data_IF_779040619760
#
_entry.id   IF_779040619760
#
_cell.length_a   1.000
_cell.length_b   1.000
_cell.length_c   1.000
_cell.angle_alpha   90.00
_cell.angle_beta   90.00
_cell.angle_gamma   90.00
#
_symmetry.space_group_name_H-M   'P 1'
#
loop_
_entity.id
_entity.type
_entity.pdbx_description
1 polymer ?
#
# COMPACT_ATOMS: atom_id res chain seq x y z
N UNK A 1 3.11 21.09 -1.80
CA UNK A 1 2.82 19.75 -2.25
C UNK A 1 1.77 19.90 -2.69
N UNK A 2 2.02 19.37 -4.04
CA UNK A 2 1.27 19.02 -4.94
C UNK A 2 0.62 17.46 -5.02
N UNK A 3 -0.59 17.58 -5.04
CA UNK A 3 -1.31 15.90 -5.02
C UNK A 3 -1.00 15.62 -6.40
N UNK A 4 -0.05 14.82 -6.60
CA UNK A 4 -0.41 14.08 -7.70
C UNK A 4 -0.87 12.66 -7.92
N UNK A 5 -1.63 12.69 -8.69
CA UNK A 5 -2.72 11.86 -9.47
C UNK A 5 -2.81 10.83 -9.25
N UNK A 6 -3.23 9.80 -8.83
CA UNK A 6 -3.71 8.11 -9.21
C UNK A 6 -4.28 7.65 -9.74
N UNK A 7 -3.96 8.57 -11.48
CA UNK A 7 -3.88 8.02 -12.52
C UNK A 7 -2.88 8.39 -13.34
N UNK A 8 -1.57 7.64 -14.03
CA UNK A 8 -0.96 8.10 -14.79
C UNK A 8 -0.75 7.12 -16.14
N UNK A 9 -0.79 7.78 -17.16
CA UNK A 9 -0.08 7.50 -18.71
C UNK A 9 1.30 7.55 -17.85
N UNK A 10 1.49 5.92 -18.35
CA UNK A 10 2.82 5.49 -18.45
C UNK A 10 3.35 5.00 -20.19
N UNK A 11 4.31 5.23 -21.20
CA UNK A 11 4.45 4.53 -22.10
C UNK A 11 5.71 4.37 -21.93
N UNK A 12 6.24 2.80 -22.00
CA UNK A 12 7.01 2.13 -21.31
C UNK A 12 8.00 1.70 -22.96
N UNK A 13 9.02 2.02 -22.93
CA UNK A 13 10.25 1.73 -24.03
C UNK A 13 11.36 1.02 -23.54
N UNK A 14 11.63 -0.24 -23.99
CA UNK A 14 12.55 -1.43 -23.21
C UNK A 14 13.62 -1.42 -24.22
N UNK A 15 14.75 -0.51 -24.11
CA UNK A 15 15.70 -0.43 -25.20
C UNK A 15 16.92 -0.97 -24.04
N UNK A 16 17.70 -1.79 -24.41
CA UNK A 16 18.64 -2.76 -23.97
C UNK A 16 20.17 -0.99 -24.69
N UNK A 17 20.84 -0.80 -24.04
CA UNK A 17 21.90 0.25 -24.20
C UNK A 17 23.13 -0.04 -22.97
N UNK A 18 23.99 -0.79 -23.24
CA UNK A 18 25.09 -0.70 -22.39
C UNK A 18 26.16 0.70 -23.31
N UNK A 19 27.08 1.33 -22.05
CA UNK A 19 28.03 1.78 -21.69
C UNK A 19 27.78 3.24 -21.53
N UNK A 20 28.14 4.55 -21.11
CA UNK A 20 29.67 4.58 -20.66
C UNK A 20 29.87 5.98 -19.97
N UNK A 21 30.11 6.16 -18.62
CA UNK A 21 31.20 7.53 -18.32
C UNK A 21 30.37 9.02 -17.96
N UNK A 22 30.89 9.37 -16.68
CA UNK A 22 31.71 10.62 -16.37
C UNK A 22 31.18 11.39 -15.17
N UNK A 23 30.84 11.45 -14.35
CA UNK A 23 31.62 12.94 -13.17
C UNK A 23 30.73 13.76 -13.03
N UNK A 24 30.55 13.98 -11.96
CA UNK A 24 30.86 15.25 -10.85
C UNK A 24 30.56 15.27 -9.27
N UNK A 25 31.42 14.97 -8.76
CA UNK A 25 31.59 15.18 -7.07
C UNK A 25 30.82 17.09 -7.40
N UNK A 26 30.58 17.42 -6.14
CA UNK A 26 31.13 17.88 -4.84
C UNK A 26 30.21 18.91 -3.82
N UNK A 27 30.76 18.73 -2.29
CA UNK A 27 30.81 19.78 -1.25
C UNK A 27 29.47 19.99 -0.47
N UNK A 28 29.23 20.03 0.73
CA UNK A 28 29.99 20.38 1.60
C UNK A 28 29.62 21.87 1.55
N UNK A 29 29.16 22.55 2.93
CA UNK A 29 29.21 22.38 4.19
C UNK A 29 28.55 23.48 4.86
N UNK A 30 27.75 23.79 5.79
CA UNK A 30 27.64 24.56 7.13
C UNK A 30 27.20 25.60 7.00
N UNK A 31 26.15 25.79 8.02
CA UNK A 31 26.11 26.16 9.46
C UNK A 31 25.40 27.39 9.41
N UNK A 32 24.94 28.21 10.77
CA UNK A 32 25.25 29.41 11.43
C UNK A 32 23.57 30.49 11.36
N UNK A 33 22.98 30.35 13.02
CA UNK A 33 21.76 30.91 13.55
C UNK A 33 21.99 32.33 13.33
N UNK A 34 20.99 33.08 13.77
CA UNK A 34 20.71 34.31 14.67
C UNK A 34 19.29 34.20 14.45
N UNK A 35 18.48 35.35 15.61
CA UNK A 35 18.59 35.35 16.78
C UNK A 35 17.51 36.84 17.48
N UNK A 36 17.25 36.71 18.25
CA UNK A 36 16.92 38.14 18.92
C UNK A 36 15.12 37.81 19.81
N UNK A 37 14.99 37.94 20.64
CA UNK A 37 13.80 38.42 21.67
C UNK A 37 12.86 39.88 21.38
N UNK A 38 12.15 39.64 22.30
CA UNK A 38 11.18 40.71 22.84
C UNK A 38 10.58 41.11 22.85
N UNK A 39 9.14 41.54 23.86
CA UNK A 39 8.61 40.95 24.97
C UNK A 39 7.56 41.47 25.54
N UNK A 40 6.08 41.09 26.24
CA UNK A 40 5.10 40.48 26.55
C UNK A 40 3.85 42.08 26.43
N UNK A 41 2.70 40.71 26.39
CA UNK A 41 1.49 41.85 26.14
C UNK A 41 0.33 41.30 27.50
N UNK A 42 -0.47 41.70 28.21
CA UNK A 42 -1.43 42.19 29.30
C UNK A 42 -2.11 41.04 29.49
N UNK A 43 -2.19 40.01 30.94
CA UNK A 43 -3.47 38.84 31.17
C UNK A 43 -4.96 40.19 30.95
N UNK A 44 -5.97 38.86 31.04
CA UNK A 44 -7.45 39.39 30.92
C UNK A 44 -8.11 37.68 30.61
N UNK A 45 -9.05 37.81 31.16
CA UNK A 45 -9.46 37.38 32.99
C UNK A 45 -9.95 35.45 32.96
N UNK A 46 -9.70 35.47 33.92
CA UNK A 46 -9.97 34.15 35.02
C UNK A 46 -11.02 33.21 34.19
N UNK A 47 -10.77 32.06 33.30
CA UNK A 47 -11.88 31.17 32.81
C UNK A 47 -12.03 30.14 34.26
N UNK A 48 -12.97 29.55 34.64
CA UNK A 48 -13.59 28.96 35.35
C UNK A 48 -13.35 27.56 35.11
N UNK A 49 -12.25 27.24 35.63
CA UNK A 49 -12.28 25.63 35.70
C UNK A 49 -12.97 24.48 35.85
N UNK A 50 -13.82 24.19 35.05
CA UNK A 50 -14.80 22.71 35.19
C UNK A 50 -13.37 21.62 35.72
N UNK A 51 -13.64 20.64 36.44
CA UNK A 51 -12.69 20.12 36.34
C UNK A 51 -12.91 18.94 35.12
N UNK A 52 -11.55 18.06 35.31
CA UNK A 52 -11.58 17.57 33.80
C UNK A 52 -12.29 15.98 34.39
N UNK A 53 -13.10 15.78 32.71
CA UNK A 53 -13.81 14.76 33.19
C UNK A 53 -12.81 13.31 33.39
N UNK A 54 -13.08 12.64 34.26
CA UNK A 54 -12.65 11.08 34.84
C UNK A 54 -12.09 10.59 33.80
N UNK A 55 -10.84 10.26 33.37
CA UNK A 55 -10.82 9.03 32.31
C UNK A 55 -11.36 8.19 32.07
N UNK A 56 -12.26 7.82 31.91
CA UNK A 56 -12.91 6.52 31.20
C UNK A 56 -12.16 5.60 31.28
N UNK A 57 -12.48 4.15 32.02
CA UNK A 57 -11.41 2.91 31.79
C UNK A 57 -11.63 2.79 30.51
N UNK A 58 -10.00 2.27 30.40
CA UNK A 58 -9.27 1.88 29.08
C UNK A 58 -10.18 0.43 28.69
N UNK A 59 -10.61 -0.13 27.59
CA UNK A 59 -11.34 -1.18 28.08
C UNK A 59 -10.23 -2.20 27.57
N UNK A 60 -10.18 -3.31 28.85
CA UNK A 60 -9.44 -4.33 28.65
C UNK A 60 -8.78 -4.96 27.83
N UNK A 61 -7.95 -5.52 27.00
CA UNK A 61 -7.43 -6.14 26.29
C UNK A 61 -8.20 -7.36 26.09
N UNK A 62 -8.94 -7.60 24.90
CA UNK A 62 -9.29 -8.83 24.30
C UNK A 62 -7.86 -10.17 24.60
N UNK A 63 -8.38 -10.76 24.80
CA UNK A 63 -7.25 -12.09 24.80
C UNK A 63 -6.74 -12.51 23.58
N UNK A 64 -5.50 -12.57 23.14
CA UNK A 64 -5.14 -13.28 21.97
C UNK A 64 -5.35 -14.81 22.26
N UNK A 65 -5.91 -15.03 20.79
CA UNK A 65 -6.10 -16.92 20.80
C UNK A 65 -5.32 -17.47 21.12
N UNK A 66 -5.21 -18.18 21.48
CA UNK A 66 -3.62 -19.23 22.04
C UNK A 66 -3.96 -20.57 21.48
N UNK A 67 -5.04 -21.06 21.50
CA UNK A 67 -5.36 -22.40 20.83
C UNK A 67 -6.11 -22.64 19.51
N UNK A 68 -5.49 -24.23 18.87
CA UNK A 68 -6.22 -23.68 17.76
C UNK A 68 -7.28 -23.35 17.01
N UNK A 69 -8.52 -24.05 18.18
CA UNK A 69 -9.89 -23.65 18.10
C UNK A 69 -10.37 -22.14 17.79
N UNK A 70 -9.61 -21.36 19.24
CA UNK A 70 -9.94 -20.42 18.99
C UNK A 70 -9.39 -19.39 18.37
N UNK A 71 -8.11 -19.70 17.71
CA UNK A 71 -7.98 -18.99 16.62
C UNK A 71 -8.40 -19.13 15.31
N UNK A 72 -8.74 -20.44 15.10
CA UNK A 72 -10.12 -20.29 14.08
C UNK A 72 -11.46 -19.74 14.33
N UNK A 73 -11.83 -19.45 15.41
CA UNK A 73 -13.03 -18.47 15.76
C UNK A 73 -12.49 -17.78 15.36
N UNK A 74 -11.07 -16.99 15.64
CA UNK A 74 -11.15 -15.51 15.57
C UNK A 74 -10.91 -15.34 13.97
N UNK A 75 -10.82 -15.95 12.80
CA UNK A 75 -10.20 -16.29 11.99
C UNK A 75 -11.69 -16.05 10.75
N UNK A 76 -12.75 -16.77 11.65
CA UNK A 76 -14.07 -16.74 10.81
C UNK A 76 -14.65 -15.54 11.38
N UNK A 77 -14.52 -14.96 12.30
CA UNK A 77 -14.79 -13.46 12.82
C UNK A 77 -14.28 -12.48 12.14
N UNK A 78 -13.10 -12.53 12.09
CA UNK A 78 -12.42 -11.63 11.48
C UNK A 78 -13.09 -11.62 9.46
N UNK A 79 -13.35 -12.60 9.14
CA UNK A 79 -13.48 -12.84 7.83
C UNK A 79 -14.88 -12.13 7.48
N UNK A 80 -16.20 -12.71 8.82
CA UNK A 80 -17.40 -12.47 8.52
C UNK A 80 -17.15 -10.84 8.67
N UNK A 81 -17.17 -10.30 9.90
CA UNK A 81 -16.46 -8.76 10.16
C UNK A 81 -16.34 -7.77 8.97
N UNK A 82 -16.05 -8.72 7.96
CA UNK A 82 -15.43 -7.84 6.56
C UNK A 82 -14.14 -8.32 6.36
N UNK A 83 -13.23 -9.12 6.09
CA UNK A 83 -11.95 -9.57 5.89
C UNK A 83 -12.13 -10.29 4.68
N UNK A 84 -13.80 -10.99 3.85
CA UNK A 84 -13.69 -11.36 3.12
C UNK A 84 -13.83 -10.03 1.62
N UNK A 85 -14.60 -8.90 2.15
CA UNK A 85 -14.73 -8.22 1.45
C UNK A 85 -13.58 -7.45 1.26
N UNK A 86 -12.64 -7.35 2.42
CA UNK A 86 -11.17 -6.29 1.96
C UNK A 86 -10.67 -7.22 0.71
N UNK A 87 -10.51 -8.80 1.23
CA UNK A 87 -9.52 -9.43 0.32
C UNK A 87 -10.58 -9.39 -1.12
N UNK A 88 -11.42 -9.72 -1.19
CA UNK A 88 -12.16 -9.51 -2.71
C UNK A 88 -12.30 -8.44 -3.10
N UNK A 89 -12.37 -7.40 -2.42
CA UNK A 89 -11.98 -6.48 -2.98
C UNK A 89 -10.70 -5.93 -3.87
N UNK A 90 -9.40 -6.28 -3.16
CA UNK A 90 -8.40 -5.87 -3.22
C UNK A 90 -7.42 -7.25 -4.38
N UNK A 91 -7.97 -8.01 -4.44
CA UNK A 91 -8.31 -9.39 -5.90
C UNK A 91 -8.72 -8.67 -6.89
N UNK A 92 -9.86 -7.96 -6.75
CA UNK A 92 -10.31 -7.73 -7.71
C UNK A 92 -9.92 -6.41 -8.52
N UNK A 93 -9.36 -5.49 -7.65
CA UNK A 93 -8.40 -4.60 -8.62
C UNK A 93 -6.80 -4.84 -8.81
N UNK A 94 -6.46 -5.64 -8.13
CA UNK A 94 -5.18 -6.42 -8.48
C UNK A 94 -4.84 -7.06 -10.23
N UNK A 95 -6.33 -7.67 -10.38
CA UNK A 95 -6.32 -8.20 -11.35
C UNK A 95 -6.65 -7.48 -12.39
N UNK A 96 -7.84 -6.03 -12.22
CA UNK A 96 -7.80 -5.30 -13.13
C UNK A 96 -6.63 -4.44 -13.54
N UNK A 97 -5.86 -4.27 -12.52
CA UNK A 97 -4.50 -3.69 -12.25
C UNK A 97 -3.63 -4.40 -13.31
N UNK A 98 -3.28 -5.52 -13.43
CA UNK A 98 -2.51 -6.36 -14.28
C UNK A 98 -3.38 -6.50 -15.54
N UNK A 99 -4.28 -6.56 -15.98
CA UNK A 99 -4.85 -6.56 -17.06
C UNK A 99 -4.69 -5.13 -18.21
N UNK A 100 -5.00 -4.26 -17.26
CA UNK A 100 -4.01 -2.63 -17.61
C UNK A 100 -2.37 -2.88 -18.09
N UNK A 101 -1.99 -3.75 -17.71
CA UNK A 101 -0.19 -3.80 -17.66
C UNK A 101 0.03 -3.79 -19.13
N UNK A 102 1.01 -3.02 -19.68
CA UNK A 102 1.41 -2.96 -20.96
C UNK A 102 1.92 -4.38 -21.27
N UNK A 103 1.96 -4.96 -22.91
CA UNK A 103 2.10 -6.51 -22.68
C UNK A 103 3.26 -5.91 -23.97
N UNK A 104 3.53 -5.08 -24.37
CA UNK A 104 4.02 -5.09 -25.82
C UNK A 104 4.56 -4.04 -25.99
N UNK A 105 5.37 -3.52 -26.43
CA UNK A 105 6.93 -2.30 -26.15
C UNK A 105 6.93 -1.45 -26.66
N UNK A 106 5.40 -0.93 -27.02
CA UNK A 106 5.11 0.48 -27.67
C UNK A 106 3.59 0.55 -27.20
N UNK A 107 3.19 0.31 -26.63
CA UNK A 107 1.48 0.80 -25.79
C UNK A 107 1.84 1.96 -24.67
N UNK A 108 1.01 3.09 -25.17
CA UNK A 108 0.56 4.15 -24.38
C UNK A 108 -0.36 4.05 -23.62
N UNK A 109 -0.41 3.46 -22.60
CA UNK A 109 -1.24 2.45 -21.45
C UNK A 109 -1.62 4.00 -20.04
N UNK A 110 -3.12 4.26 -20.18
CA UNK A 110 -3.22 4.51 -18.78
C UNK A 110 -3.12 3.38 -17.80
N UNK A 111 -2.29 3.21 -16.76
CA UNK A 111 -2.42 2.40 -15.74
C UNK A 111 -2.88 3.60 -14.53
N UNK A 112 -4.27 2.68 -14.17
CA UNK A 112 -5.45 3.17 -12.94
C UNK A 112 -5.00 2.39 -12.27
N UNK A 113 -4.56 2.81 -11.37
CA UNK A 113 -4.37 2.27 -9.40
C UNK A 113 -5.49 2.71 -8.68
N UNK A 114 -6.38 3.90 -8.91
CA UNK A 114 -6.94 4.41 -8.10
C UNK A 114 -7.72 3.17 -7.26
N UNK A 115 -8.36 2.48 -8.07
CA UNK A 115 -9.08 1.42 -7.22
C UNK A 115 -8.81 0.53 -6.14
N UNK A 116 -7.14 -0.14 -7.04
CA UNK A 116 -6.41 -0.55 -6.09
C UNK A 116 -5.85 -0.06 -4.94
N UNK A 117 -5.53 1.10 -4.96
CA UNK A 117 -5.51 1.93 -3.96
C UNK A 117 -6.64 2.78 -2.46
N UNK A 118 -7.60 2.32 -3.16
CA UNK A 118 -8.71 2.46 -2.13
C UNK A 118 -8.88 0.87 -1.61
N UNK A 119 -8.72 0.20 -2.51
CA UNK A 119 -8.61 -1.30 -1.85
C UNK A 119 -7.95 -1.69 -1.12
N UNK A 120 -6.73 -0.99 -0.86
CA UNK A 120 -5.54 -1.31 -0.56
C UNK A 120 -5.57 -0.32 1.00
N UNK A 121 -6.37 0.38 0.90
CA UNK A 121 -6.40 1.34 2.07
C UNK A 121 -7.17 0.50 3.11
N UNK A 122 -8.40 -0.09 2.24
CA UNK A 122 -8.96 -0.63 3.15
C UNK A 122 -8.92 -2.06 4.07
N UNK A 123 -8.03 -2.78 3.31
CA UNK A 123 -6.93 -4.16 3.14
C UNK A 123 -6.69 -3.41 4.78
N UNK A 124 -5.62 -2.83 4.78
CA UNK A 124 -5.03 -2.42 6.01
C UNK A 124 -5.71 -2.26 7.13
N UNK A 125 -7.06 -2.13 7.34
CA UNK A 125 -7.60 -1.78 8.31
C UNK A 125 -8.20 -3.21 8.77
N UNK A 126 -7.61 -4.37 8.06
CA UNK A 126 -7.66 -5.82 8.28
C UNK A 126 -7.01 -6.63 8.70
N UNK A 127 -5.72 -5.65 8.48
CA UNK A 127 -3.85 -6.24 8.55
C UNK A 127 -3.75 -7.31 9.75
N UNK A 128 -4.82 -7.32 10.83
CA UNK A 128 -4.71 -7.64 12.00
C UNK A 128 -5.54 -9.57 11.81
N UNK A 129 -4.91 -10.01 10.99
CA UNK A 129 -5.89 -11.74 10.47
C UNK A 129 -4.76 -12.82 11.82
N UNK A 130 -6.48 -13.22 12.46
CA UNK A 130 -5.47 -13.57 13.86
C UNK A 130 -4.15 -15.41 13.58
N UNK A 131 -4.56 -15.98 12.44
CA UNK A 131 -3.62 -16.95 11.87
C UNK A 131 -2.38 -15.71 11.91
N UNK A 132 -1.31 -16.57 12.31
CA UNK A 132 0.10 -15.61 12.14
C UNK A 132 0.83 -15.80 10.81
N UNK A 133 0.67 -16.99 10.47
CA UNK A 133 1.00 -17.61 8.86
C UNK A 133 0.35 -16.88 7.52
N UNK A 134 -1.23 -17.01 8.23
CA UNK A 134 -2.41 -16.32 6.84
C UNK A 134 -1.69 -14.94 7.44
N UNK A 135 -1.66 -13.89 8.14
CA UNK A 135 -1.37 -12.85 8.46
C UNK A 135 -0.09 -12.13 7.85
N UNK A 136 1.07 -13.15 7.88
CA UNK A 136 2.18 -13.05 7.20
C UNK A 136 2.28 -13.00 5.74
N UNK A 137 1.41 -13.60 5.21
CA UNK A 137 0.78 -13.63 3.64
C UNK A 137 0.13 -12.02 3.54
N UNK A 138 -0.77 -12.04 3.65
CA UNK A 138 -1.59 -10.95 3.79
C UNK A 138 -0.83 -9.78 4.29
N UNK A 139 -0.26 -9.29 4.95
CA UNK A 139 0.29 -8.28 5.23
C UNK A 139 1.96 -8.14 4.28
N UNK A 140 2.65 -9.05 3.96
CA UNK A 140 3.07 -8.62 2.76
C UNK A 140 2.64 -8.70 1.60
N UNK A 141 1.25 -9.25 1.31
CA UNK A 141 0.50 -8.77 -0.31
C UNK A 141 0.43 -7.06 0.12
N UNK A 142 -0.22 -6.55 0.91
CA UNK A 142 -0.09 -5.64 0.90
C UNK A 142 0.67 -4.37 0.90
N UNK A 143 1.93 -4.72 1.82
CA UNK A 143 3.01 -3.83 1.24
C UNK A 143 3.47 -4.18 0.03
N UNK A 144 3.83 -4.75 -0.40
CA UNK A 144 4.47 -5.00 -2.00
C UNK A 144 3.44 -4.68 -3.35
N UNK A 145 1.81 -5.08 -3.01
CA UNK A 145 1.05 -4.59 -3.85
C UNK A 145 1.27 -2.74 -3.98
N UNK A 146 1.24 -2.37 -2.39
CA UNK A 146 1.41 -0.99 -2.69
C UNK A 146 2.54 -0.16 -2.84
N UNK A 147 3.83 -0.69 -2.88
CA UNK A 147 5.14 -0.79 -3.12
C UNK A 147 5.10 -0.74 -4.47
N UNK A 148 4.83 -1.68 -5.26
CA UNK A 148 5.11 -1.78 -6.90
C UNK A 148 3.91 -0.93 -7.26
N UNK A 149 2.46 -0.59 -6.91
CA UNK A 149 1.81 0.19 -7.61
C UNK A 149 2.61 1.70 -7.55
N UNK A 150 3.03 1.78 -6.50
CA UNK A 150 3.81 3.43 -6.32
C UNK A 150 5.09 3.46 -7.11
N UNK A 151 6.15 2.69 -6.91
CA UNK A 151 7.21 2.72 -8.06
C UNK A 151 6.75 2.51 -9.31
N UNK A 152 5.00 1.93 -9.92
CA UNK A 152 5.13 1.65 -11.47
C UNK A 152 4.24 3.58 -11.35
N UNK A 153 4.00 4.23 -10.82
CA UNK A 153 3.44 5.15 -11.12
C UNK A 153 4.44 6.55 -10.81
N UNK A 154 5.48 6.54 -10.30
CA UNK A 154 7.16 6.85 -10.10
C UNK A 154 7.45 6.91 -11.15
N UNK A 155 7.71 6.02 -12.11
CA UNK A 155 8.15 5.75 -13.10
C UNK A 155 7.63 6.85 -14.04
N UNK A 156 6.44 7.60 -14.15
CA UNK A 156 5.67 7.79 -15.22
C UNK A 156 6.65 9.21 -15.39
N UNK A 157 6.64 9.91 -16.81
CA UNK A 157 7.26 10.96 -17.27
C UNK A 157 6.50 12.16 -17.10
N UNK A 158 7.18 12.49 -16.53
CA UNK A 158 6.50 14.07 -16.24
C UNK A 158 6.34 14.98 -17.16
N UNK A 159 7.30 15.17 -18.23
CA UNK A 159 7.08 16.03 -19.31
C UNK A 159 7.72 15.63 -20.50
N UNK A 160 7.61 14.28 -20.66
CA UNK A 160 7.48 13.75 -22.08
C UNK A 160 6.61 12.40 -22.40
N UNK A 161 6.51 12.49 -23.58
CA UNK A 161 5.39 11.23 -23.87
C UNK A 161 6.52 9.80 -23.74
N UNK A 162 7.25 9.87 -23.83
CA UNK A 162 8.22 8.52 -23.80
C UNK A 162 8.84 8.32 -22.61
N UNK A 163 8.65 7.32 -22.15
CA UNK A 163 9.89 6.74 -20.71
C UNK A 163 11.60 6.73 -21.54
N UNK A 164 12.48 7.22 -20.71
CA UNK A 164 13.85 7.19 -20.64
C UNK A 164 14.15 5.36 -20.03
N UNK A 165 15.49 5.06 -20.15
CA UNK A 165 15.73 3.51 -19.80
C UNK A 165 15.23 3.66 -18.18
N UNK A 166 15.77 4.56 -17.68
CA UNK A 166 15.34 4.37 -16.34
C UNK A 166 14.34 4.20 -15.72
N UNK A 167 13.41 5.11 -16.43
CA UNK A 167 11.99 5.24 -15.78
C UNK A 167 11.40 3.87 -16.10
N UNK A 168 11.81 3.42 -17.57
CA UNK A 168 11.27 2.01 -17.98
C UNK A 168 11.71 0.82 -17.30
N UNK A 169 13.26 0.66 -16.54
CA UNK A 169 13.68 -0.47 -15.39
C UNK A 169 13.42 0.03 -14.51
N UNK A 170 12.51 1.41 -13.88
CA UNK A 170 11.92 1.46 -12.54
C UNK A 170 10.39 0.46 -12.90
N UNK A 171 9.95 1.05 -13.87
CA UNK A 171 8.23 0.24 -14.00
C UNK A 171 8.28 -0.88 -14.46
N UNK A 172 9.28 -1.40 -14.56
CA UNK A 172 10.00 -3.12 -14.09
C UNK A 172 9.91 -3.36 -13.43
N UNK A 173 10.82 -2.79 -12.41
CA UNK A 173 10.79 -3.00 -10.98
C UNK A 173 9.23 -3.03 -10.16
N UNK A 174 9.04 -2.16 -10.08
CA UNK A 174 7.20 -1.82 -9.90
C UNK A 174 6.65 -3.19 -10.09
N UNK A 175 6.67 -3.62 -11.23
CA UNK A 175 6.01 -4.60 -12.05
C UNK A 175 6.34 -5.97 -11.53
N UNK A 176 7.60 -6.41 -10.99
CA UNK A 176 7.86 -7.30 -10.36
C UNK A 176 7.72 -7.34 -8.65
N UNK A 177 7.84 -6.41 -8.03
CA UNK A 177 7.42 -5.69 -6.68
C UNK A 177 5.64 -6.61 -6.60
N UNK A 178 4.93 -5.92 -7.69
CA UNK A 178 3.28 -6.10 -7.68
C UNK A 178 3.20 -7.39 -7.84
N UNK A 179 3.59 -8.25 -8.70
CA UNK A 179 4.03 -9.51 -8.83
C UNK A 179 4.05 -10.60 -7.22
N UNK A 180 5.36 -10.21 -6.86
CA UNK A 180 5.15 -10.58 -5.55
C UNK A 180 3.96 -10.17 -4.60
N UNK A 181 3.85 -9.22 -4.39
CA UNK A 181 2.06 -8.97 -3.83
C UNK A 181 1.24 -9.98 -3.87
N UNK A 182 1.30 -9.97 -5.58
CA UNK A 182 0.15 -10.95 -5.98
C UNK A 182 0.36 -12.27 -5.36
N UNK A 183 1.52 -12.91 -5.59
CA UNK A 183 1.71 -13.69 -4.94
C UNK A 183 1.51 -14.34 -3.56
N UNK A 184 1.80 -13.05 -2.96
CA UNK A 184 1.18 -12.98 -1.10
C UNK A 184 0.03 -13.33 -0.85
N UNK A 185 -0.80 -12.54 -1.72
CA UNK A 185 -2.06 -11.98 -1.87
C UNK A 185 -2.71 -13.30 -2.27
N UNK A 186 -2.77 -14.38 -3.29
CA UNK A 186 -2.99 -16.05 -3.63
C UNK A 186 -2.67 -16.72 -2.14
N UNK A 187 -1.48 -16.78 -1.73
CA UNK A 187 -1.23 -17.85 -0.43
C UNK A 187 -2.02 -17.68 0.80
N UNK A 188 -2.31 -16.07 0.80
CA UNK A 188 -3.19 -15.76 2.00
C UNK A 188 -4.36 -16.53 1.99
N UNK A 189 -5.40 -16.23 0.69
CA UNK A 189 -6.55 -17.06 0.10
C UNK A 189 -6.50 -18.39 0.10
N UNK A 190 -5.46 -18.66 -0.53
CA UNK A 190 -5.76 -20.44 -0.59
C UNK A 190 -5.42 -21.01 0.93
N UNK A 191 -4.38 -20.24 2.22
CA UNK A 191 -4.75 -20.82 3.26
C UNK A 191 -6.06 -20.66 3.97
N UNK A 192 -6.63 -19.43 3.82
CA UNK A 192 -8.13 -18.98 4.45
C UNK A 192 -9.05 -20.55 3.71
N UNK A 193 -9.02 -20.49 2.63
CA UNK A 193 -9.79 -21.75 2.19
C UNK A 193 -8.81 -23.01 2.89
N UNK A 194 -7.82 -23.79 2.80
CA UNK A 194 -7.05 -24.67 3.39
C UNK A 194 -7.13 -25.31 4.55
N UNK A 195 -7.05 -24.00 5.38
CA UNK A 195 -6.77 -24.30 6.72
C UNK A 195 -8.05 -23.73 7.69
N UNK A 196 -9.10 -23.08 6.88
CA UNK A 196 -10.07 -22.55 7.58
C UNK A 196 -11.75 -23.01 6.98
N UNK A 197 -11.81 -23.21 5.77
CA UNK A 197 -12.82 -23.75 4.67
C UNK A 197 -13.19 -22.37 4.19
N UNK A 198 -12.49 -21.24 4.31
CA UNK A 198 -13.12 -20.08 3.93
C UNK A 198 -12.80 -19.79 2.44
N UNK A 199 -13.28 -19.92 1.47
CA UNK A 199 -13.41 -19.18 -0.01
C UNK A 199 -14.27 -18.87 -0.33
N UNK A 200 -14.05 -17.85 -1.20
CA UNK A 200 -14.82 -16.28 -1.66
C UNK A 200 -16.25 -17.11 -2.80
N UNK A 201 -17.04 -17.00 -2.97
CA UNK A 201 -18.22 -17.23 -3.95
C UNK A 201 -18.73 -16.48 -4.75
N UNK A 202 -18.87 -16.12 -5.94
CA UNK A 202 -18.17 -16.38 -7.28
C UNK A 202 -16.13 -16.64 -6.77
N UNK A 203 -15.51 -17.11 -7.19
CA UNK A 203 -13.58 -16.97 -7.26
C UNK A 203 -13.60 -16.01 -7.92
N UNK A 204 -12.77 -14.92 -6.51
CA UNK A 204 -12.32 -13.39 -7.07
C UNK A 204 -11.19 -13.45 -8.45
N UNK A 205 -10.23 -14.59 -8.44
CA UNK A 205 -9.43 -14.81 -9.42
C UNK A 205 -10.53 -14.88 -10.81
N UNK A 206 -11.31 -15.22 -11.21
CA UNK A 206 -11.73 -15.71 -12.37
C UNK A 206 -12.03 -13.90 -13.13
N UNK A 207 -11.63 -14.34 -14.38
CA UNK A 207 -11.94 -13.11 -15.28
C UNK A 207 -13.30 -12.87 -15.36
N UNK A 208 -13.91 -11.97 -14.93
CA UNK A 208 -15.12 -11.56 -15.35
C UNK A 208 -15.40 -11.23 -16.98
#
# INVERSE_FOLDING_TARGET
MTNRPERTRVPLLLTVVAAVLLTACSGADSDAAKGSTTAPAPPTPSATSSPPPSPSPSPSPTPTPTTAAEIAEAVKGWYAYGGETAMVSLIKETVKAQSGRPRTDLQVVIVDFEGLMAALDTARLFRSLPDPKTRTAWTAAIDHLEEGARTVLDSAPETSLIQSPDETAQAARGWHTFDEGTKNLKAAQARLDHAFGLKPSPDPWAAE
#
